data_IF_452324365541
#
_entry.id   IF_452324365541
#
_cell.length_a   1.000
_cell.length_b   1.000
_cell.length_c   1.000
_cell.angle_alpha   90.00
_cell.angle_beta   90.00
_cell.angle_gamma   90.00
#
_symmetry.space_group_name_H-M   'P 1'
#
loop_
_entity.id
_entity.type
_entity.pdbx_description
1 polymer ?
#
# COMPACT_ATOMS: atom_id res chain seq x y z
N UNK A 1 20.77 -0.86 -7.72
CA UNK A 1 20.37 -1.68 -8.44
C UNK A 1 20.34 -2.83 -8.13
N UNK A 2 18.70 -3.43 -7.75
CA UNK A 2 18.48 -4.62 -7.31
C UNK A 2 17.31 -5.15 -8.19
N UNK A 3 17.56 -6.90 -8.43
CA UNK A 3 16.37 -7.39 -9.08
C UNK A 3 15.80 -8.67 -8.06
N UNK A 4 14.68 -8.51 -8.37
CA UNK A 4 13.59 -9.65 -7.60
C UNK A 4 13.53 -10.44 -8.14
N UNK A 5 13.14 -11.72 -7.58
CA UNK A 5 13.27 -13.19 -8.18
C UNK A 5 12.34 -13.88 -7.41
N UNK A 6 11.82 -13.43 -6.61
CA UNK A 6 11.06 -14.18 -5.75
C UNK A 6 9.53 -13.38 -4.52
N UNK A 7 8.39 -13.89 -4.59
CA UNK A 7 7.70 -13.31 -3.87
C UNK A 7 7.15 -14.07 -2.66
N UNK A 8 6.62 -13.29 -1.57
CA UNK A 8 6.24 -14.43 -0.20
C UNK A 8 4.57 -14.84 -0.93
N UNK A 9 4.43 -15.99 0.27
CA UNK A 9 2.97 -16.55 -0.23
C UNK A 9 2.45 -16.88 0.90
N UNK A 10 1.21 -16.08 0.86
CA UNK A 10 0.64 -16.35 2.19
C UNK A 10 -0.41 -17.70 2.85
N UNK A 11 -0.64 -17.77 4.46
CA UNK A 11 -0.78 -18.55 4.35
C UNK A 11 -1.59 -19.55 4.10
N UNK A 12 -2.30 -19.36 2.75
CA UNK A 12 -3.49 -19.57 2.50
C UNK A 12 -3.25 -20.03 0.76
N UNK A 13 -1.98 -19.27 0.33
CA UNK A 13 -1.55 -20.13 -0.55
C UNK A 13 -1.68 -18.95 -1.56
N UNK A 14 -2.17 -17.15 -0.96
CA UNK A 14 -2.57 -16.22 -2.16
C UNK A 14 -0.96 -15.30 -2.24
N UNK A 15 -1.00 -14.77 -3.41
CA UNK A 15 0.27 -13.88 -3.99
C UNK A 15 0.24 -12.21 -3.63
N UNK A 16 -1.02 -12.07 -3.20
CA UNK A 16 -0.94 -10.49 -2.91
C UNK A 16 -2.07 -10.30 -1.97
N UNK A 17 -2.24 -8.77 -1.63
CA UNK A 17 -2.73 -8.71 -0.33
C UNK A 17 -3.70 -7.24 -0.87
N UNK A 18 -4.14 -6.57 0.31
CA UNK A 18 -4.86 -5.13 0.11
C UNK A 18 -4.68 -4.24 0.58
N UNK A 19 -4.60 -2.76 0.12
CA UNK A 19 -4.84 -1.53 0.95
C UNK A 19 -6.36 -1.64 2.00
N UNK A 20 -6.43 -0.88 2.43
CA UNK A 20 -7.43 -0.74 3.55
C UNK A 20 -7.69 0.93 4.04
N UNK A 21 -8.96 0.93 3.86
CA UNK A 21 -9.03 2.81 4.82
C UNK A 21 -9.51 1.99 6.18
N UNK A 22 -9.19 2.38 7.07
CA UNK A 22 -10.02 2.15 8.26
C UNK A 22 -10.63 3.00 9.55
N UNK A 23 -11.74 3.02 10.39
CA UNK A 23 -12.05 3.60 11.32
C UNK A 23 -12.08 2.82 12.59
N UNK A 24 -12.35 3.71 13.81
CA UNK A 24 -13.01 2.72 14.85
C UNK A 24 -14.31 2.36 14.99
N UNK A 25 -14.36 1.29 14.92
CA UNK A 25 -16.01 0.25 15.05
C UNK A 25 -16.65 1.33 15.56
N UNK A 26 -16.55 2.13 16.52
CA UNK A 26 -17.23 3.18 17.59
C UNK A 26 -17.55 4.47 16.96
N UNK A 27 -16.98 4.28 16.03
CA UNK A 27 -16.86 5.96 15.05
C UNK A 27 -18.37 6.35 14.84
N UNK A 28 -19.23 7.14 14.80
CA UNK A 28 -20.11 7.19 13.88
C UNK A 28 -20.23 6.89 12.93
N UNK A 29 -19.17 7.46 11.92
CA UNK A 29 -19.10 7.46 10.36
C UNK A 29 -19.17 5.97 9.94
N UNK A 30 -19.32 4.97 10.57
CA UNK A 30 -18.95 3.60 10.55
C UNK A 30 -20.14 3.24 9.25
N UNK A 31 -21.57 3.40 9.52
CA UNK A 31 -22.15 3.10 9.14
C UNK A 31 -23.08 3.96 8.10
N UNK A 32 -22.24 5.14 7.58
CA UNK A 32 -22.78 6.14 6.59
C UNK A 32 -21.09 5.72 6.00
N UNK A 33 -20.29 5.78 6.06
CA UNK A 33 -18.63 5.46 5.37
C UNK A 33 -19.11 3.94 4.64
N UNK A 34 -19.72 2.65 5.20
CA UNK A 34 -19.93 1.74 4.43
C UNK A 34 -21.34 1.89 3.25
N UNK A 35 -22.43 2.57 3.31
CA UNK A 35 -23.24 2.46 2.40
C UNK A 35 -22.66 3.39 1.60
N UNK A 36 -22.54 4.90 1.96
CA UNK A 36 -21.65 5.77 0.20
C UNK A 36 -20.45 4.61 -0.10
N UNK A 37 -19.72 4.21 0.71
CA UNK A 37 -17.98 3.69 0.14
C UNK A 37 -17.39 4.75 1.03
N UNK A 38 -16.28 4.03 1.92
CA UNK A 38 -15.20 4.56 2.67
C UNK A 38 -14.51 5.76 2.08
N UNK A 39 -14.09 5.59 1.06
CA UNK A 39 -13.27 6.58 -0.12
C UNK A 39 -14.35 7.86 -0.42
N UNK A 40 -15.53 7.19 -1.07
CA UNK A 40 -15.92 8.76 -1.34
C UNK A 40 -16.18 9.11 0.12
N UNK A 41 -16.81 9.18 1.27
CA UNK A 41 -17.13 9.39 2.66
C UNK A 41 -16.06 10.04 3.01
N UNK A 42 -14.98 9.56 2.97
CA UNK A 42 -13.36 9.78 3.39
C UNK A 42 -13.44 11.70 2.85
N UNK A 43 -13.34 11.65 1.61
CA UNK A 43 -13.29 13.31 0.32
C UNK A 43 -14.20 13.89 0.78
N UNK A 44 -15.23 13.36 0.67
CA UNK A 44 -16.42 13.95 0.85
C UNK A 44 -16.70 15.11 2.58
N UNK A 45 -15.97 14.17 3.85
CA UNK A 45 -16.04 14.92 4.57
C UNK A 45 -14.63 15.28 5.49
N UNK A 46 -13.74 15.19 4.87
CA UNK A 46 -12.38 14.99 4.87
C UNK A 46 -12.28 16.39 5.90
N UNK A 47 -13.10 17.44 5.70
CA UNK A 47 -12.72 18.95 6.22
C UNK A 47 -12.88 18.90 7.98
N UNK A 48 -13.71 17.61 7.93
CA UNK A 48 -13.89 16.93 9.49
C UNK A 48 -13.37 16.12 9.99
N UNK A 49 -12.42 15.39 9.02
CA UNK A 49 -11.80 14.25 9.66
C UNK A 49 -9.99 14.37 9.87
N UNK A 50 -9.94 14.27 10.78
CA UNK A 50 -8.41 13.54 11.08
C UNK A 50 -7.75 12.47 10.44
N UNK A 51 -7.27 12.62 9.40
CA UNK A 51 -6.86 11.43 8.52
C UNK A 51 -4.94 10.81 8.63
N UNK A 52 -5.03 9.91 8.74
CA UNK A 52 -3.42 9.11 8.71
C UNK A 52 -2.82 8.45 7.48
N UNK A 53 -2.09 9.20 7.13
CA UNK A 53 -1.27 7.74 6.39
C UNK A 53 -0.39 7.21 7.31
N UNK A 54 0.32 5.91 6.71
CA UNK A 54 1.42 4.73 7.17
C UNK A 54 2.57 6.08 6.93
N UNK A 55 3.23 5.50 6.36
CA UNK A 55 4.48 6.02 6.08
C UNK A 55 4.60 6.18 4.17
N UNK A 56 5.26 7.36 3.67
CA UNK A 56 5.57 7.52 2.32
C UNK A 56 6.23 6.77 1.79
N UNK A 57 6.68 5.43 2.14
CA UNK A 57 7.49 4.39 0.90
C UNK A 57 6.42 3.70 1.04
N UNK A 58 5.21 3.63 1.86
CA UNK A 58 4.53 2.23 1.98
C UNK A 58 3.41 2.01 0.77
N UNK A 59 3.51 0.87 -0.15
CA UNK A 59 2.83 0.39 -1.30
C UNK A 59 1.45 0.80 -0.80
N UNK A 60 0.61 0.30 0.39
CA UNK A 60 -0.78 -0.12 1.00
C UNK A 60 -1.12 1.60 1.92
N UNK A 61 -0.35 1.66 2.74
CA UNK A 61 -0.40 2.65 3.35
C UNK A 61 0.03 4.09 2.74
N UNK A 62 0.12 3.98 1.68
CA UNK A 62 0.96 5.53 0.87
C UNK A 62 0.40 5.54 -0.59
N UNK A 63 0.93 4.79 -1.10
CA UNK A 63 0.71 5.23 -2.86
C UNK A 63 -0.68 4.14 -3.17
N UNK A 64 -0.95 3.28 -2.85
CA UNK A 64 -1.98 3.13 -3.67
C UNK A 64 -3.44 3.79 -2.86
N UNK A 65 -3.68 3.83 -1.77
CA UNK A 65 -4.16 5.05 -1.39
C UNK A 65 -4.77 6.35 -2.32
N UNK A 66 -2.98 6.98 -2.29
CA UNK A 66 -2.81 8.13 -2.94
C UNK A 66 -3.29 8.24 -4.24
N UNK A 67 -3.27 7.47 -5.30
CA UNK A 67 -3.85 7.19 -6.38
C UNK A 67 -5.37 7.02 -6.43
N UNK A 68 -5.77 5.88 -5.85
CA UNK A 68 -7.17 5.44 -6.30
C UNK A 68 -8.22 6.60 -5.36
N UNK A 69 -7.99 7.04 -4.16
CA UNK A 69 -9.04 7.32 -3.52
C UNK A 69 -8.32 9.32 -3.94
N UNK A 70 -7.29 9.77 -3.86
CA UNK A 70 -6.98 11.28 -4.22
C UNK A 70 -6.70 11.75 -5.41
N UNK A 71 -5.36 10.90 -6.04
CA UNK A 71 -5.01 11.29 -7.19
C UNK A 71 -5.86 11.21 -8.68
N UNK A 72 -6.82 9.97 -8.65
CA UNK A 72 -8.13 9.82 -9.46
C UNK A 72 -8.96 11.14 -9.21
N UNK A 73 -9.44 11.57 -7.73
CA UNK A 73 -10.40 12.55 -7.15
C UNK A 73 -10.82 13.98 -7.57
N UNK A 74 -9.32 13.62 -7.90
CA UNK A 74 -8.90 15.82 -8.23
C UNK A 74 -8.53 16.22 -6.76
N UNK A 75 -8.02 14.91 -5.72
CA UNK A 75 -7.98 16.08 -4.55
C UNK A 75 -6.61 15.98 -3.74
N UNK A 76 -6.01 16.89 -3.18
CA UNK A 76 -4.67 17.02 -2.53
C UNK A 76 -5.43 16.79 -1.04
N UNK A 77 -4.70 15.29 -0.56
CA UNK A 77 -4.94 15.15 1.38
C UNK A 77 -4.57 16.16 1.65
N UNK A 78 -3.42 17.24 1.44
CA UNK A 78 -2.93 17.76 2.34
C UNK A 78 -3.51 19.16 2.48
N UNK A 79 -4.05 19.33 1.62
CA UNK A 79 -5.55 20.40 1.62
C UNK A 79 -6.85 20.74 2.12
N UNK A 80 -7.33 19.05 1.94
CA UNK A 80 -8.80 18.73 2.36
C UNK A 80 -8.95 18.32 4.04
N UNK A 81 -7.90 17.66 4.23
CA UNK A 81 -8.23 17.36 5.44
C UNK A 81 -8.26 18.06 6.89
N UNK A 82 -9.27 17.83 7.97
CA UNK A 82 -9.09 18.98 9.30
C UNK A 82 -7.39 18.69 9.94
N UNK A 83 -6.94 17.59 9.88
CA UNK A 83 -5.35 16.90 10.05
C UNK A 83 -5.27 16.03 9.81
N UNK A 84 -3.78 16.01 8.70
CA UNK A 84 -3.40 14.91 8.10
C UNK A 84 -2.03 14.70 9.02
N UNK A 85 -1.56 13.54 9.05
CA UNK A 85 -0.55 12.93 10.24
C UNK A 85 0.10 11.78 9.37
N UNK A 86 1.09 11.41 9.62
CA UNK A 86 1.98 9.87 9.32
C UNK A 86 2.24 9.77 9.95
N UNK A 87 1.73 8.65 10.57
CA UNK A 87 1.66 7.71 11.89
C UNK A 87 3.10 6.61 11.76
N UNK A 88 3.66 6.64 10.41
CA UNK A 88 5.16 5.71 10.26
C UNK A 88 4.74 4.48 10.29
N UNK A 89 3.88 3.36 10.65
CA UNK A 89 3.94 1.87 10.92
C UNK A 89 2.66 1.79 10.61
N UNK A 90 2.09 0.27 10.26
CA UNK A 90 1.34 -0.21 9.87
C UNK A 90 0.64 -0.49 11.60
N UNK A 91 1.53 -0.89 11.97
CA UNK A 91 0.85 -0.77 13.57
C UNK A 91 0.24 0.78 14.12
N UNK A 92 1.40 1.35 13.77
CA UNK A 92 0.68 2.89 14.87
C UNK A 92 -0.21 3.54 13.80
N UNK A 93 -0.29 3.33 12.53
CA UNK A 93 -1.96 3.24 12.15
C UNK A 93 -2.72 2.77 12.54
N UNK A 94 -2.92 1.18 12.86
CA UNK A 94 -3.94 0.49 13.36
C UNK A 94 -4.42 0.98 15.05
N UNK A 95 -3.21 1.04 15.90
CA UNK A 95 -3.36 1.56 17.10
C UNK A 95 -3.65 3.22 17.36
N UNK A 96 -3.49 3.88 16.43
CA UNK A 96 -3.94 5.55 16.87
C UNK A 96 -5.61 5.13 16.28
N UNK A 97 -6.19 4.06 15.32
CA UNK A 97 -7.42 4.16 14.93
C UNK A 97 -8.29 3.25 16.44
N UNK A 98 -7.50 2.23 16.32
CA UNK A 98 -7.89 1.70 17.93
C UNK A 98 -8.58 2.54 19.23
N UNK A 99 -7.81 3.21 19.50
CA UNK A 99 -7.47 4.01 20.53
C UNK A 99 -7.82 5.99 20.05
N UNK A 100 -8.81 5.27 18.66
CA UNK A 100 -9.46 6.75 18.73
C UNK A 100 -8.55 8.33 18.64
N UNK A 101 -7.84 8.06 18.07
CA UNK A 101 -6.71 9.27 17.99
C UNK A 101 -6.88 10.06 16.75
N UNK A 102 -7.27 9.49 15.57
CA UNK A 102 -7.31 9.96 14.68
C UNK A 102 -9.02 8.93 13.91
N UNK A 103 -9.81 9.81 12.84
CA UNK A 103 -10.71 9.52 12.52
C UNK A 103 -11.19 8.36 11.56
N UNK A 104 -9.78 8.34 10.45
CA UNK A 104 -9.61 7.16 9.31
C UNK A 104 -7.85 7.32 9.33
N UNK A 105 -7.10 5.80 8.34
CA UNK A 105 -5.95 5.76 8.74
C UNK A 105 -6.31 4.96 7.68
N UNK A 106 -4.86 4.83 6.80
CA UNK A 106 -4.76 3.26 6.04
C UNK A 106 -4.18 2.70 6.75
N UNK A 107 -4.08 1.35 6.22
CA UNK A 107 -3.73 0.30 6.36
C UNK A 107 -3.61 -1.46 5.53
N UNK A 108 -3.46 -2.33 5.88
CA UNK A 108 -3.46 -3.89 4.95
C UNK A 108 -4.29 -4.59 5.70
N UNK A 109 -4.75 -6.02 5.08
CA UNK A 109 -5.10 -7.03 5.66
C UNK A 109 -4.54 -7.92 6.43
N UNK A 110 -3.30 -7.78 5.51
CA UNK A 110 -1.95 -8.66 6.55
C UNK A 110 -1.48 -8.12 7.81
N UNK A 111 -1.32 -6.86 7.90
CA UNK A 111 -1.24 -5.99 9.29
C UNK A 111 -2.04 -6.08 10.16
N UNK A 112 -3.11 -6.33 9.88
CA UNK A 112 -4.75 -6.64 10.48
C UNK A 112 -4.90 -7.87 11.04
N UNK A 113 -4.48 -8.90 10.26
CA UNK A 113 -4.35 -9.99 10.66
C UNK A 113 -3.19 -10.32 11.37
N UNK A 114 -1.73 -9.91 11.59
CA UNK A 114 -1.00 -9.44 12.22
C UNK A 114 -1.43 -9.36 13.70
N UNK A 115 -2.59 -8.17 13.92
CA UNK A 115 -2.50 -7.44 14.78
C UNK A 115 -3.31 -8.27 15.55
N UNK A 116 -4.57 -9.21 14.96
CA UNK A 116 -5.46 -10.01 15.61
C UNK A 116 -4.98 -11.08 16.28
N UNK A 117 -3.29 -11.42 15.78
CA UNK A 117 -2.68 -12.84 16.86
C UNK A 117 -1.88 -11.32 17.95
N UNK A 118 -1.38 -10.58 17.48
CA UNK A 118 -0.47 -9.69 18.84
C UNK A 118 -0.98 -8.64 19.63
N UNK A 119 -2.06 -8.61 19.48
CA UNK A 119 -3.24 -7.44 20.04
C UNK A 119 -4.49 -7.60 19.73
N UNK A 120 -5.08 -8.34 19.63
CA UNK A 120 -6.78 -8.73 19.32
C UNK A 120 -7.70 -8.16 19.97
N UNK A 121 -7.19 -7.25 21.46
CA UNK A 121 -8.25 -6.20 22.08
C UNK A 121 -8.05 -5.13 21.13
N UNK A 122 -7.02 -4.39 20.41
CA UNK A 122 -6.80 -3.26 19.69
C UNK A 122 -7.86 -3.49 18.38
N UNK A 123 -7.44 -4.82 17.76
CA UNK A 123 -8.07 -5.04 16.15
C UNK A 123 -9.70 -5.19 16.47
N UNK A 124 -10.18 -5.72 17.70
CA UNK A 124 -11.40 -5.84 17.41
C UNK A 124 -12.11 -4.47 17.73
N UNK A 125 -11.41 -3.06 18.01
CA UNK A 125 -12.22 -1.93 17.36
C UNK A 125 -11.77 -1.23 16.48
N UNK A 126 -11.15 -2.33 15.52
CA UNK A 126 -10.44 -1.40 13.97
C UNK A 126 -12.02 -1.83 12.99
N UNK A 127 -12.41 -0.99 12.19
CA UNK A 127 -13.74 -1.24 11.11
C UNK A 127 -12.45 -0.89 9.88
N UNK A 128 -13.12 -1.89 8.51
CA UNK A 128 -12.62 -1.66 7.39
C UNK A 128 -13.71 -0.74 6.72
N UNK A 129 -13.75 0.34 6.16
CA UNK A 129 -14.92 1.09 5.28
C UNK A 129 -13.90 1.28 3.85
N UNK A 130 -13.08 0.44 3.57
CA UNK A 130 -12.72 0.91 1.80
C UNK A 130 -11.58 -0.25 1.50
N UNK A 131 -11.28 -0.92 0.38
CA UNK A 131 -10.49 -2.22 0.63
C UNK A 131 -9.75 -1.49 -0.90
N UNK A 132 -8.80 -2.17 -1.75
CA UNK A 132 -8.43 -1.84 -2.77
C UNK A 132 -8.64 -2.82 -3.57
N UNK A 133 -7.77 -2.46 -4.90
CA UNK A 133 -7.67 -3.45 -5.69
C UNK A 133 -6.21 -4.44 -5.51
N UNK A 134 -6.36 -5.82 -5.84
CA UNK A 134 -4.99 -6.66 -5.04
C UNK A 134 -3.61 -6.21 -5.37
N UNK A 135 -2.95 -5.80 -4.52
CA UNK A 135 -1.60 -5.43 -4.37
C UNK A 135 -0.72 -7.04 -4.63
N UNK A 136 0.59 -7.28 -5.55
CA UNK A 136 1.29 -8.51 -5.38
C UNK A 136 2.01 -8.10 -4.04
N UNK A 137 2.28 -9.59 -3.56
CA UNK A 137 2.99 -9.99 -2.36
C UNK A 137 3.96 -9.33 -2.39
N UNK A 138 5.30 -9.48 -1.32
CA UNK A 138 6.20 -8.44 -1.13
C UNK A 138 7.41 -9.15 -1.51
N UNK A 139 8.05 -7.99 -2.40
CA UNK A 139 9.37 -8.76 -3.83
C UNK A 139 10.38 -9.37 -2.09
N UNK A 140 10.90 -10.71 -2.57
CA UNK A 140 12.32 -10.99 -2.35
C UNK A 140 13.73 -10.74 -3.72
N UNK A 141 14.18 -9.66 -3.23
CA UNK A 141 15.38 -8.82 -4.27
C UNK A 141 16.72 -9.42 -3.39
N UNK A 142 17.63 -9.29 -4.54
CA UNK A 142 18.83 -9.08 -4.23
C UNK A 142 19.68 -7.78 -5.54
N UNK A 143 21.01 -7.48 -4.72
CA UNK A 143 21.75 -6.41 -5.74
C UNK A 143 21.78 -7.35 -7.18
N UNK A 144 21.76 -6.65 -7.86
CA UNK A 144 22.13 -7.32 -9.71
C UNK A 144 23.87 -7.61 -9.74
N UNK A 145 24.79 -7.45 -8.94
CA UNK A 145 25.86 -7.46 -9.23
C UNK A 145 26.45 -8.40 -7.96
N UNK A 146 25.80 -9.16 -7.50
CA UNK A 146 26.02 -10.40 -7.09
C UNK A 146 26.93 -11.39 -7.87
N UNK A 147 27.87 -12.38 -7.74
CA UNK A 147 28.56 -13.36 -8.17
C UNK A 147 27.55 -14.60 -8.27
N UNK A 148 27.26 -14.84 -10.02
CA UNK A 148 25.45 -15.92 -10.37
C UNK A 148 25.70 -17.40 -9.64
N UNK A 149 27.00 -17.55 -8.92
CA UNK A 149 26.99 -18.96 -7.98
C UNK A 149 25.93 -18.40 -6.50
N UNK A 150 26.68 -17.66 -6.13
CA UNK A 150 25.76 -16.79 -4.83
C UNK A 150 24.50 -16.81 -5.02
N UNK A 151 23.58 -16.31 -6.72
CA UNK A 151 22.53 -15.47 -6.49
C UNK A 151 21.72 -17.29 -6.25
N UNK A 152 22.33 -18.17 -7.61
CA UNK A 152 21.51 -19.44 -7.44
C UNK A 152 21.20 -20.77 -5.83
N UNK A 153 22.39 -20.09 -5.24
CA UNK A 153 21.83 -20.40 -3.78
C UNK A 153 21.07 -19.27 -2.84
N UNK A 154 20.67 -19.07 -3.16
CA UNK A 154 19.82 -17.72 -2.75
C UNK A 154 18.60 -17.96 -3.15
N UNK A 155 18.69 -18.13 -4.74
CA UNK A 155 17.11 -18.77 -5.17
C UNK A 155 16.91 -20.29 -4.70
N UNK A 156 17.81 -21.28 -4.86
CA UNK A 156 17.51 -22.42 -4.67
C UNK A 156 17.20 -22.20 -2.88
N UNK A 157 17.49 -21.83 -1.91
CA UNK A 157 17.43 -21.59 -0.56
C UNK A 157 15.84 -21.42 -0.24
N UNK A 158 15.24 -19.85 -1.28
CA UNK A 158 14.17 -19.39 -0.62
C UNK A 158 13.00 -19.92 -1.68
N UNK A 159 13.07 -21.23 -2.81
CA UNK A 159 12.38 -21.88 -3.23
C UNK A 159 11.90 -23.36 -2.76
N UNK A 160 12.80 -22.95 -1.80
CA UNK A 160 12.34 -24.87 -1.19
C UNK A 160 12.54 -24.95 0.59
N UNK A 161 12.89 -23.31 0.81
CA UNK A 161 12.76 -23.14 2.23
C UNK A 161 10.40 -23.05 2.77
N UNK A 162 10.25 -23.87 3.50
CA UNK A 162 9.04 -23.84 4.09
C UNK A 162 9.10 -24.58 5.25
N UNK A 163 9.83 -24.17 6.08
CA UNK A 163 9.74 -24.25 8.05
C UNK A 163 8.47 -23.63 8.18
N UNK A 164 7.57 -23.83 8.58
CA UNK A 164 6.64 -23.48 9.47
C UNK A 164 6.75 -22.67 10.32
N UNK A 165 7.69 -23.26 11.79
CA UNK A 165 8.19 -22.32 12.68
C UNK A 165 8.69 -21.12 12.22
N UNK A 166 9.32 -20.73 11.00
CA UNK A 166 9.84 -19.86 10.92
C UNK A 166 8.75 -19.03 10.02
N UNK A 167 8.19 -18.89 8.93
CA UNK A 167 7.30 -18.89 8.51
C UNK A 167 5.84 -18.14 8.69
N UNK A 168 4.97 -19.10 9.81
CA UNK A 168 3.98 -18.78 9.72
C UNK A 168 3.76 -17.43 10.95
N UNK A 169 4.89 -17.28 11.85
CA UNK A 169 4.62 -15.82 12.93
C UNK A 169 4.81 -14.78 11.60
N UNK A 170 4.96 -14.67 10.63
CA UNK A 170 5.22 -14.06 9.85
C UNK A 170 4.19 -14.00 8.46
N UNK A 171 3.22 -14.93 8.60
CA UNK A 171 2.04 -14.93 7.67
C UNK A 171 2.10 -15.52 6.41
N UNK A 172 3.22 -16.07 6.34
CA UNK A 172 4.28 -16.95 4.99
C UNK A 172 3.87 -18.41 5.27
N UNK A 173 3.41 -18.94 4.24
CA UNK A 173 3.51 -20.74 3.75
C UNK A 173 4.88 -20.76 2.45
N UNK A 174 5.66 -19.86 2.80
CA UNK A 174 6.84 -19.84 1.99
C UNK A 174 7.03 -19.01 0.34
N UNK A 175 7.77 -19.05 -0.15
CA UNK A 175 8.20 -18.13 -0.74
C UNK A 175 7.51 -18.54 -2.49
N UNK A 176 7.55 -18.12 -3.71
CA UNK A 176 7.31 -18.45 -5.02
C UNK A 176 8.36 -17.83 -5.85
N UNK A 177 8.26 -18.55 -7.05
CA UNK A 177 9.34 -17.42 -7.84
C UNK A 177 9.02 -16.35 -8.74
N UNK A 178 9.47 -15.27 -8.64
CA UNK A 178 8.88 -13.97 -9.68
C UNK A 178 10.08 -13.24 -10.02
N UNK A 179 9.63 -11.99 -10.81
CA UNK A 179 10.95 -11.55 -11.53
C UNK A 179 10.43 -9.60 -11.26
N UNK A 180 11.18 -9.21 -11.47
CA UNK A 180 10.96 -7.57 -11.56
C UNK A 180 9.64 -7.60 -12.46
N UNK A 181 9.12 -8.06 -13.55
CA UNK A 181 7.83 -7.84 -13.94
C UNK A 181 6.83 -8.00 -13.32
N UNK A 182 6.67 -8.83 -12.21
CA UNK A 182 5.75 -8.72 -11.25
C UNK A 182 5.14 -7.76 -10.49
N UNK A 183 5.92 -6.78 -10.61
CA UNK A 183 5.36 -5.46 -9.79
C UNK A 183 5.39 -3.97 -10.95
N UNK A 184 5.11 -4.22 -12.24
CA UNK A 184 5.15 -3.29 -13.00
C UNK A 184 3.57 -2.62 -12.86
N UNK A 185 2.50 -3.74 -12.18
CA UNK A 185 1.39 -2.38 -11.68
C UNK A 185 1.68 -1.50 -10.42
N UNK A 186 2.53 -1.91 -9.80
CA UNK A 186 2.92 -1.08 -8.92
C UNK A 186 3.66 -0.11 -9.51
N UNK A 187 4.69 0.19 -10.55
CA UNK A 187 5.48 1.12 -11.15
C UNK A 187 4.16 2.32 -11.93
N UNK A 188 3.38 1.05 -12.56
CA UNK A 188 2.42 1.75 -13.60
C UNK A 188 1.85 2.81 -12.63
N UNK A 189 1.19 2.29 -11.15
CA UNK A 189 0.60 2.94 -10.09
C UNK A 189 1.42 4.43 -10.01
N UNK A 190 2.80 3.98 -9.34
CA UNK A 190 3.35 5.49 -9.05
C UNK A 190 3.45 6.50 -10.08
N UNK A 191 3.81 5.79 -11.65
CA UNK A 191 4.09 6.79 -12.14
C UNK A 191 2.62 7.84 -13.38
N UNK A 192 1.27 6.65 -12.67
CA UNK A 192 0.26 7.28 -13.10
C UNK A 192 -0.10 8.10 -12.08
N UNK A 193 0.37 8.37 -11.19
CA UNK A 193 -0.63 8.96 -9.99
C UNK A 193 0.39 10.34 -9.71
N UNK A 194 1.84 10.08 -10.33
CA UNK A 194 2.32 11.44 -10.97
C UNK A 194 2.14 12.67 -12.05
N UNK A 195 2.05 10.99 -13.09
CA UNK A 195 1.23 12.36 -14.12
C UNK A 195 -0.49 13.44 -13.84
N UNK A 196 -1.22 12.33 -12.73
CA UNK A 196 -2.25 12.93 -12.63
C UNK A 196 -1.97 13.99 -12.14
N UNK A 197 -1.18 13.91 -11.07
CA UNK A 197 -0.94 15.56 -9.92
C UNK A 197 -0.05 16.59 -10.78
N UNK A 198 0.36 16.19 -11.85
CA UNK A 198 1.00 17.07 -12.64
C UNK A 198 0.07 17.73 -13.52
N UNK A 199 -1.44 17.04 -14.29
CA UNK A 199 -1.76 17.54 -15.45
C UNK A 199 -2.87 18.32 -14.24
N UNK A 200 -3.06 18.32 -13.31
CA UNK A 200 -3.73 19.39 -12.43
C UNK A 200 -3.27 20.57 -11.92
N UNK A 201 -2.13 20.65 -12.15
CA UNK A 201 -1.61 21.45 -11.64
C UNK A 201 -2.12 23.12 -13.44
N UNK A 202 -2.81 24.37 -12.90
CA UNK A 202 -3.53 25.25 -13.60
C UNK A 202 -2.28 25.61 -14.53
N UNK A 203 -0.88 25.80 -13.90
CA UNK A 203 0.32 26.24 -14.67
C UNK A 203 1.65 25.21 -14.52
N UNK A 204 2.11 24.32 -15.06
CA UNK A 204 3.05 23.78 -15.32
C UNK A 204 4.29 24.68 -16.25
N UNK A 205 5.46 24.32 -14.92
CA UNK A 205 6.60 24.92 -15.32
C UNK A 205 7.70 24.44 -16.73
N UNK A 206 8.31 24.79 -17.38
CA UNK A 206 9.17 23.90 -18.28
C UNK A 206 9.68 22.10 -17.94
N UNK A 207 10.19 22.37 -16.79
CA UNK A 207 10.43 21.55 -16.05
C UNK A 207 9.87 20.41 -16.10
N UNK A 208 8.28 20.97 -15.48
CA UNK A 208 7.57 20.00 -14.92
C UNK A 208 7.00 19.62 -16.52
N UNK A 209 6.42 20.16 -17.38
CA UNK A 209 6.34 19.85 -18.65
C UNK A 209 7.44 18.79 -19.40
N UNK A 210 8.75 19.21 -19.23
CA UNK A 210 9.55 17.95 -19.82
C UNK A 210 9.36 16.92 -18.91
N UNK A 211 9.19 16.85 -17.23
CA UNK A 211 8.70 15.87 -16.40
C UNK A 211 7.59 15.07 -16.84
N UNK A 212 6.61 15.75 -16.75
CA UNK A 212 5.11 15.46 -17.88
C UNK A 212 5.53 14.32 -18.70
N UNK A 213 6.34 14.62 -19.66
CA UNK A 213 6.57 13.85 -21.15
C UNK A 213 7.62 12.79 -20.36
N UNK A 214 8.69 12.71 -19.91
CA UNK A 214 9.12 11.78 -19.46
C UNK A 214 8.45 10.83 -18.31
N UNK A 215 7.55 10.80 -17.84
CA UNK A 215 6.76 10.17 -17.36
C UNK A 215 5.65 9.26 -18.41
N UNK A 216 5.01 9.89 -19.10
CA UNK A 216 4.52 9.36 -20.08
C UNK A 216 5.13 8.22 -20.84
N UNK A 217 6.05 8.46 -21.26
CA UNK A 217 7.18 7.69 -21.99
C UNK A 217 7.85 6.42 -20.61
N UNK A 218 7.86 6.72 -19.97
CA UNK A 218 8.35 5.87 -18.92
C UNK A 218 6.78 4.71 -18.74
N UNK A 219 5.75 5.04 -18.32
CA UNK A 219 4.57 4.63 -18.59
C UNK A 219 4.27 3.66 -19.24
N UNK A 220 4.24 4.53 -21.01
CA UNK A 220 4.51 3.08 -22.33
C UNK A 220 5.57 2.18 -22.30
N UNK A 221 6.95 2.51 -21.53
CA UNK A 221 8.09 1.64 -21.25
C UNK A 221 7.53 0.21 -21.18
N UNK A 222 7.10 0.84 -19.31
CA UNK A 222 6.61 -0.22 -18.29
C UNK A 222 5.67 -1.06 -18.75
N UNK A 223 4.49 -0.27 -19.73
CA UNK A 223 3.53 -1.46 -20.16
C UNK A 223 3.73 -2.25 -21.39
N UNK A 224 4.94 -1.89 -22.09
CA UNK A 224 5.80 -2.95 -23.07
C UNK A 224 6.56 -3.64 -22.86
N UNK A 225 7.18 -3.81 -21.50
CA UNK A 225 7.96 -4.68 -20.83
C UNK A 225 7.53 -6.09 -20.31
#
# INVERSE_FOLDING_TARGET
NAEAFAQTVDTEGGKGYYSHLITNKNNPIVAEAKAMGGDKYTIKNAANLTFAFNDPNSTSGFLVPSYYIFAQNGVDPKKIFKRLVFSGSHEATALAIANNQVDVATNNNESLDRLQQTNPKARANIETIWTSTLIPSDPIAYRKDLPEDLKQKIRNFFYNFKDPAVLKPHGWSGFDQANDKTWNPIRELDIAKQILELEKKENLSAEEKQKLEQLRQQLQAVKSS
#
